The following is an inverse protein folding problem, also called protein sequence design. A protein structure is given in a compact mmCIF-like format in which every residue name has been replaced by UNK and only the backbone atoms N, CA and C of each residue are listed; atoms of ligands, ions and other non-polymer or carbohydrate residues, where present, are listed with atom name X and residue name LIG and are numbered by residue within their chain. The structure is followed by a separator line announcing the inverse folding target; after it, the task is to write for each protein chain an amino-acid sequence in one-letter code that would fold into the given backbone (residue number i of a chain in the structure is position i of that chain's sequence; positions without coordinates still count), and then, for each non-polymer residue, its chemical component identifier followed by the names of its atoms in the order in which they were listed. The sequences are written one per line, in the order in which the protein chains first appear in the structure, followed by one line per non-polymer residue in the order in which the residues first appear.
data_IF_169271501096
#
_entry.id   IF_169271501096
#
_cell.length_a   1.000
_cell.length_b   1.000
_cell.length_c   1.000
_cell.angle_alpha   90.00
_cell.angle_beta   90.00
_cell.angle_gamma   90.00
#
_symmetry.space_group_name_H-M   'P 1'
#
loop_
_entity.id
_entity.type
_entity.pdbx_description
1 polymer ?
#
# COMPACT_ATOMS: atom_id res chain seq x y z
N UNK A 1 1.64 -3.17 -30.49
CA UNK A 1 1.70 -2.51 -29.35
C UNK A 1 3.01 -2.92 -28.69
N UNK A 2 3.97 -2.68 -28.54
CA UNK A 2 5.01 -3.43 -27.34
C UNK A 2 4.42 -2.68 -26.00
N UNK A 3 4.21 -3.48 -25.23
CA UNK A 3 4.17 -3.34 -23.85
C UNK A 3 5.24 -2.62 -23.18
N UNK A 4 5.00 -1.36 -22.88
CA UNK A 4 6.69 -0.85 -22.44
C UNK A 4 7.22 -1.83 -21.36
N UNK A 5 8.31 -1.92 -21.39
CA UNK A 5 9.40 -2.58 -20.19
C UNK A 5 9.89 -2.17 -19.35
N UNK A 6 10.48 -2.55 -18.01
CA UNK A 6 10.65 -1.86 -16.87
C UNK A 6 11.68 -0.86 -17.34
N UNK A 7 10.86 0.04 -16.57
CA UNK A 7 11.84 1.86 -16.97
C UNK A 7 12.99 1.48 -15.75
N UNK A 8 14.36 1.85 -15.87
CA UNK A 8 14.94 2.25 -14.79
C UNK A 8 15.43 3.84 -14.43
N UNK A 9 14.41 4.31 -15.13
CA UNK A 9 14.09 6.07 -14.70
C UNK A 9 13.10 6.49 -14.80
N UNK A 10 12.13 5.75 -14.30
CA UNK A 10 10.28 5.96 -13.60
C UNK A 10 10.77 6.44 -12.59
N UNK A 11 10.39 7.46 -12.37
CA UNK A 11 10.42 8.53 -11.47
C UNK A 11 10.12 7.44 -9.66
N UNK A 12 10.82 7.68 -8.72
CA UNK A 12 10.50 6.65 -7.77
C UNK A 12 9.18 6.68 -7.20
N UNK A 13 8.64 5.54 -6.45
CA UNK A 13 7.63 5.62 -5.65
C UNK A 13 7.50 6.83 -4.59
N UNK A 14 6.86 7.47 -4.37
CA UNK A 14 7.40 8.80 -3.71
C UNK A 14 7.32 8.34 -2.22
N UNK A 15 7.03 6.79 -1.53
CA UNK A 15 6.90 6.25 -0.56
C UNK A 15 7.77 5.60 -0.09
N UNK A 16 8.83 5.09 -1.09
CA UNK A 16 10.32 4.92 -0.64
C UNK A 16 11.07 6.35 -0.08
N UNK A 17 10.71 7.17 -0.06
CA UNK A 17 10.82 8.25 0.64
C UNK A 17 9.86 9.12 1.54
N UNK A 18 9.22 8.86 2.45
CA UNK A 18 8.75 9.59 3.39
C UNK A 18 7.86 7.78 3.94
N UNK A 19 6.97 8.34 4.65
CA UNK A 19 5.74 8.56 6.06
C UNK A 19 5.30 7.09 6.09
N UNK A 20 5.50 6.55 7.34
CA UNK A 20 5.72 4.67 7.54
C UNK A 20 4.47 4.85 8.18
N UNK A 21 2.93 4.53 7.52
CA UNK A 21 1.76 3.96 7.96
C UNK A 21 2.02 2.94 9.34
N UNK A 22 1.49 2.55 10.09
CA UNK A 22 0.93 1.89 11.03
C UNK A 22 0.05 -0.02 10.54
N UNK A 23 0.06 -0.50 10.97
CA UNK A 23 -1.27 -1.59 10.86
C UNK A 23 -2.43 -1.12 10.74
N UNK A 24 -3.03 -1.61 9.91
CA UNK A 24 -4.64 -0.68 9.36
C UNK A 24 -4.87 0.83 8.96
N UNK A 25 -3.53 1.14 7.96
CA UNK A 25 -3.63 2.36 7.69
C UNK A 25 -4.28 2.53 6.71
N UNK A 26 -4.50 1.74 5.97
CA UNK A 26 -5.51 2.17 4.66
C UNK A 26 -7.27 2.38 5.38
N UNK A 27 -7.34 1.12 5.99
CA UNK A 27 -8.80 1.13 6.81
C UNK A 27 -9.37 2.72 7.17
N UNK A 28 -7.90 3.30 8.09
CA UNK A 28 -8.33 4.49 8.76
C UNK A 28 -8.05 5.67 7.27
N UNK A 29 -7.22 5.24 6.29
CA UNK A 29 -7.26 6.17 5.44
C UNK A 29 -8.27 6.44 4.29
N UNK A 30 -9.58 5.54 4.36
CA UNK A 30 -10.61 5.41 3.39
C UNK A 30 -11.64 6.04 4.99
N UNK A 31 -11.51 5.96 6.29
CA UNK A 31 -12.52 6.81 6.95
C UNK A 31 -12.22 8.14 6.76
N UNK A 32 -10.85 8.44 7.12
CA UNK A 32 -10.63 10.30 6.53
C UNK A 32 -10.87 10.68 5.16
N UNK A 33 -10.76 9.87 4.32
CA UNK A 33 -10.92 10.06 2.68
C UNK A 33 -13.15 10.07 2.86
N UNK A 34 -13.89 9.72 3.83
CA UNK A 34 -14.82 9.58 4.00
C UNK A 34 -15.01 10.77 4.68
N UNK A 35 -14.34 11.07 6.05
CA UNK A 35 -14.95 12.76 6.50
C UNK A 35 -14.21 13.86 6.01
N UNK A 36 -13.33 13.69 4.86
CA UNK A 36 -13.44 14.70 4.17
C UNK A 36 -14.28 15.35 2.96
N UNK A 37 -14.92 14.22 2.51
CA UNK A 37 -15.94 14.60 1.78
C UNK A 37 -17.03 14.66 2.42
N UNK A 38 -17.62 14.16 3.59
CA UNK A 38 -18.68 15.18 4.32
C UNK A 38 -18.55 16.54 4.57
N UNK A 39 -17.09 16.82 4.90
CA UNK A 39 -16.84 18.27 5.21
C UNK A 39 -15.88 18.72 4.23
N UNK A 40 -16.06 19.19 2.91
CA UNK A 40 -15.30 19.84 1.55
C UNK A 40 -14.50 21.19 2.11
N UNK A 41 -15.40 21.78 3.12
CA UNK A 41 -15.17 23.32 2.87
C UNK A 41 -13.94 23.77 4.26
N UNK A 42 -14.21 22.44 5.57
CA UNK A 42 -13.69 22.70 7.15
C UNK A 42 -11.99 22.19 6.57
N UNK A 43 -11.17 23.30 7.63
CA UNK A 43 -10.10 23.33 7.59
C UNK A 43 -9.50 22.24 8.17
N UNK A 44 -8.36 21.75 7.18
CA UNK A 44 -7.52 20.42 7.96
C UNK A 44 -7.58 20.47 9.69
N UNK A 45 -6.68 21.21 9.98
CA UNK A 45 -6.54 21.50 11.62
C UNK A 45 -7.88 21.07 12.50
N UNK A 46 -9.04 21.99 11.87
CA UNK A 46 -10.54 21.41 12.62
C UNK A 46 -10.46 19.67 12.67
N UNK A 47 -10.49 19.18 11.31
CA UNK A 47 -10.71 18.05 11.26
C UNK A 47 -9.75 16.77 11.33
N UNK A 48 -8.44 17.80 11.96
CA UNK A 48 -7.38 16.99 12.60
C UNK A 48 -7.45 16.56 14.42
N UNK A 49 -8.16 18.18 14.52
CA UNK A 49 -8.68 17.92 16.46
C UNK A 49 -9.87 17.15 16.11
N UNK A 50 -10.82 17.03 15.66
CA UNK A 50 -12.14 16.16 15.35
C UNK A 50 -11.78 14.94 15.99
N UNK A 51 -10.64 14.19 14.32
CA UNK A 51 -10.06 12.75 14.48
C UNK A 51 -9.20 12.76 15.93
N UNK A 52 -8.52 13.55 16.80
CA UNK A 52 -7.83 13.37 17.67
C UNK A 52 -8.41 13.24 18.60
N UNK A 53 -9.52 14.02 19.18
CA UNK A 53 -11.01 13.46 19.81
C UNK A 53 -11.57 12.48 19.59
N UNK A 54 -11.27 11.71 18.84
CA UNK A 54 -11.87 10.39 19.07
C UNK A 54 -10.77 9.24 19.47
N UNK A 55 -9.26 9.78 20.23
CA UNK A 55 -8.40 8.59 20.62
C UNK A 55 -7.84 8.61 19.62
N UNK A 56 -7.83 9.00 18.34
CA UNK A 56 -6.61 8.58 17.28
C UNK A 56 -5.35 9.38 18.10
N UNK A 57 -4.32 9.10 18.05
CA UNK A 57 -3.19 9.23 18.41
C UNK A 57 -2.23 10.36 17.05
N UNK A 58 -1.81 11.65 17.40
CA UNK A 58 -1.48 12.66 16.85
C UNK A 58 -0.90 12.35 15.46
N UNK A 59 0.43 11.48 16.19
CA UNK A 59 1.21 11.14 14.78
C UNK A 59 0.54 10.47 13.55
N UNK A 60 -0.62 9.51 14.03
CA UNK A 60 -1.39 8.86 12.84
C UNK A 60 -2.63 9.95 12.28
N UNK A 61 -2.71 10.91 12.75
CA UNK A 61 -3.31 11.74 12.45
C UNK A 61 -2.99 12.82 11.10
N UNK A 62 -1.43 13.19 11.85
CA UNK A 62 -0.43 14.33 11.06
C UNK A 62 0.06 13.41 9.87
N UNK A 63 -0.05 11.84 9.92
CA UNK A 63 0.72 11.31 8.74
C UNK A 63 -0.81 10.86 7.91
N UNK A 64 -1.51 10.66 7.86
CA UNK A 64 -2.03 10.34 6.83
C UNK A 64 -2.94 11.40 5.78
N UNK A 65 -3.19 12.45 5.90
CA UNK A 65 -2.85 13.65 4.66
C UNK A 65 -1.78 13.27 3.64
N UNK A 66 -0.92 13.50 4.40
CA UNK A 66 0.66 12.96 3.61
C UNK A 66 0.54 11.93 2.47
N UNK A 67 -0.19 10.42 3.00
CA UNK A 67 0.44 9.47 2.48
C UNK A 67 -0.86 9.32 1.41
N UNK A 68 -2.05 10.10 1.77
CA UNK A 68 -3.44 10.35 0.85
C UNK A 68 -2.98 11.11 -0.35
N UNK A 69 -2.29 12.28 -0.18
CA UNK A 69 -1.68 13.05 -0.70
C UNK A 69 -0.82 12.06 -2.15
N UNK A 70 0.32 11.34 -1.73
CA UNK A 70 1.21 10.54 -2.33
C UNK A 70 0.64 9.51 -3.27
N UNK A 71 -0.34 8.67 -2.67
CA UNK A 71 -1.42 8.15 -3.73
C UNK A 71 -2.33 8.90 -4.43
N UNK A 72 -2.58 9.95 -4.72
CA UNK A 72 -2.61 10.44 -5.30
C UNK A 72 -4.40 11.20 -5.25
N UNK A 73 -4.88 10.56 -3.72
CA UNK A 73 -6.27 10.96 -3.50
C UNK A 73 -6.45 12.12 -2.60
N UNK A 74 -5.32 12.87 -2.32
CA UNK A 74 -5.22 14.40 -1.79
C UNK A 74 -4.49 15.38 -2.86
N UNK A 75 -5.16 16.56 -2.83
CA UNK A 75 -3.81 17.41 -3.54
C UNK A 75 -3.00 18.20 -2.29
N UNK A 76 -2.20 19.08 -2.68
CA UNK A 76 -1.49 20.09 -1.78
C UNK A 76 -2.43 20.78 -0.80
N UNK A 77 -3.46 20.89 -1.23
CA UNK A 77 -4.41 22.02 -0.22
C UNK A 77 -5.30 20.45 0.92
N UNK A 78 -4.55 19.72 1.23
CA UNK A 78 -5.21 17.98 1.23
C UNK A 78 -7.19 18.42 0.84
N UNK A 79 -7.42 19.03 0.28
CA UNK A 79 -8.34 18.66 -0.61
C UNK A 79 -8.50 17.57 -1.57
N UNK A 80 -9.87 16.85 -1.84
CA UNK A 80 -9.78 14.93 -2.67
C UNK A 80 -9.96 15.75 -3.93
N UNK A 81 -9.39 14.89 -4.35
CA UNK A 81 -8.74 14.33 -5.95
C UNK A 81 -9.82 13.63 -6.60
N UNK A 82 -10.21 13.58 -8.01
CA UNK A 82 -11.43 12.66 -8.13
C UNK A 82 -10.92 11.22 -7.91
N UNK A 83 -10.02 10.63 -7.93
CA UNK A 83 -10.08 9.46 -7.42
C UNK A 83 -9.86 9.47 -5.63
N UNK A 84 -10.12 10.51 -4.94
CA UNK A 84 -9.82 10.17 -3.32
C UNK A 84 -11.36 10.81 -3.26
N UNK A 85 -12.33 11.21 -4.11
CA UNK A 85 -13.46 11.38 -4.13
C UNK A 85 -14.99 10.08 -4.21
N UNK A 86 -13.66 9.07 -5.12
CA UNK A 86 -14.65 8.25 -6.00
C UNK A 86 -14.19 7.10 -4.93
N UNK A 87 -12.59 6.87 -3.85
CA UNK A 87 -12.75 6.31 -2.78
C UNK A 87 -13.52 6.70 -1.58
N UNK A 88 -13.98 7.52 -1.48
CA UNK A 88 -14.91 8.25 -0.47
C UNK A 88 -16.04 8.03 -0.22
N UNK A 89 -16.71 7.89 -1.59
CA UNK A 89 -17.93 7.38 -2.27
C UNK A 89 -18.24 5.58 -1.82
N UNK A 90 -16.96 5.08 -2.21
CA UNK A 90 -17.37 3.45 -1.83
C UNK A 90 -17.16 3.09 -0.43
N UNK A 91 -16.65 4.35 0.31
CA UNK A 91 -16.42 3.77 2.12
C UNK A 91 -17.72 2.95 2.67
N UNK A 92 -17.86 2.55 2.91
CA UNK A 92 -18.81 1.42 3.77
C UNK A 92 -18.67 1.72 5.65
N UNK A 93 -19.19 2.21 6.70
CA UNK A 93 -18.57 2.18 7.80
C UNK A 93 -19.52 1.23 8.82
N UNK A 94 -19.26 0.57 9.13
CA UNK A 94 -19.94 -0.55 9.60
C UNK A 94 -21.22 -0.34 10.57
N UNK A 95 -21.87 -0.82 10.86
CA UNK A 95 -22.98 -1.02 11.27
C UNK A 95 -23.69 -0.54 12.82
N UNK A 96 -21.92 -0.69 13.29
CA UNK A 96 -21.53 0.59 14.74
C UNK A 96 -21.99 2.02 14.16
N UNK A 97 -21.63 2.19 13.15
CA UNK A 97 -20.94 3.91 13.12
C UNK A 97 -22.25 4.75 12.17
N UNK A 98 -22.97 5.04 13.30
CA UNK A 98 -24.20 5.84 13.06
C UNK A 98 -23.83 7.23 12.94
N UNK A 99 -23.32 7.58 11.59
CA UNK A 99 -22.89 9.00 10.87
C UNK A 99 -21.87 10.22 12.01
N UNK A 100 -21.44 9.53 12.85
CA UNK A 100 -20.53 10.09 13.76
C UNK A 100 -19.75 10.16 13.69
N UNK A 101 -18.33 11.41 13.97
CA UNK A 101 -17.30 11.40 14.15
C UNK A 101 -16.47 10.45 15.24
N UNK A 102 -17.20 9.80 16.22
CA UNK A 102 -17.00 9.07 17.17
C UNK A 102 -16.29 7.58 16.68
N UNK A 103 -17.07 7.52 15.34
CA UNK A 103 -16.29 5.90 14.74
C UNK A 103 -15.23 6.02 14.02
N UNK A 104 -14.53 6.85 14.01
CA UNK A 104 -13.12 6.93 13.13
C UNK A 104 -12.15 6.87 13.76
N UNK A 105 -11.06 5.45 13.22
CA UNK A 105 -10.23 4.83 13.45
C UNK A 105 -10.64 3.15 14.09
N UNK A 106 -11.80 3.04 13.77
CA UNK A 106 -12.47 1.58 13.78
C UNK A 106 -12.89 0.70 12.72
N UNK A 107 -12.93 0.89 11.47
CA UNK A 107 -12.92 -0.01 10.63
C UNK A 107 -11.86 -0.90 10.51
N UNK A 108 -12.66 -1.94 10.84
CA UNK A 108 -12.01 -3.29 10.97
C UNK A 108 -11.50 -4.22 9.58
N UNK A 109 -12.07 -3.82 8.32
CA UNK A 109 -11.29 -4.49 7.21
C UNK A 109 -12.16 -2.92 6.23
N UNK A 110 -11.19 -3.20 4.79
CA UNK A 110 -11.67 -2.66 3.99
C UNK A 110 -12.33 -4.08 3.04
N UNK A 111 -13.51 -3.63 2.67
CA UNK A 111 -14.56 -4.05 1.82
C UNK A 111 -13.68 -4.18 -0.05
N UNK A 112 -14.59 -5.38 -0.89
CA UNK A 112 -13.92 -5.57 -1.91
C UNK A 112 -13.74 -4.29 -3.13
N UNK A 113 -14.90 -2.95 -3.23
CA UNK A 113 -14.81 -1.95 -3.90
C UNK A 113 -13.67 -0.97 -2.92
N UNK A 114 -13.52 -0.60 -1.76
CA UNK A 114 -12.16 0.32 -1.03
C UNK A 114 -11.21 -0.85 -1.77
N UNK A 115 -10.69 -1.96 -1.62
CA UNK A 115 -9.41 -3.13 -1.96
C UNK A 115 -9.13 -2.75 -3.05
N UNK A 116 -9.98 -2.68 -4.16
CA UNK A 116 -9.67 -2.58 -5.57
C UNK A 116 -9.46 -1.30 -5.76
N UNK A 117 -9.95 -0.09 -5.35
CA UNK A 117 -9.36 1.78 -5.35
C UNK A 117 -9.16 1.81 -4.53
N UNK A 118 -7.68 1.06 -3.46
CA UNK A 118 -6.54 1.46 -3.27
C UNK A 118 -5.48 0.70 -4.12
N UNK A 119 -6.44 -0.35 -3.99
CA UNK A 119 -5.10 -1.70 -5.12
C UNK A 119 -4.80 -0.49 -6.25
N UNK A 120 -5.79 -0.10 -7.23
CA UNK A 120 -5.32 1.19 -8.16
C UNK A 120 -4.27 2.02 -7.82
N UNK A 121 -5.06 2.97 -6.97
CA UNK A 121 -3.60 4.01 -6.20
C UNK A 121 -2.15 3.55 -6.10
N UNK A 122 -2.61 2.51 -4.99
CA UNK A 122 -0.91 2.29 -4.99
C UNK A 122 -0.41 1.32 -5.88
N UNK A 123 -0.80 0.89 -7.09
CA UNK A 123 0.13 0.35 -8.24
C UNK A 123 0.08 1.58 -9.57
N UNK A 124 -0.67 2.72 -9.11
CA UNK A 124 -0.18 3.85 -10.29
C UNK A 124 0.73 5.22 -9.39
N UNK A 125 0.63 4.91 -7.99
CA UNK A 125 1.94 5.56 -7.21
C UNK A 125 3.07 4.79 -6.82
N UNK A 126 2.69 3.80 -5.89
CA UNK A 126 3.44 2.86 -5.36
C UNK A 126 4.16 1.85 -5.96
N UNK A 127 4.16 1.69 -7.30
CA UNK A 127 3.32 0.33 -7.95
C UNK A 127 5.09 -0.69 -8.11
N UNK A 128 5.88 -0.27 -7.83
CA UNK A 128 7.31 -0.93 -7.56
C UNK A 128 7.64 -1.37 -6.60
N UNK A 129 7.46 -1.11 -5.10
CA UNK A 129 7.75 -1.26 -3.91
C UNK A 129 6.46 -2.72 -3.79
N UNK A 130 4.97 -2.65 -4.32
CA UNK A 130 4.49 -3.84 -4.73
C UNK A 130 4.66 -4.51 -4.92
N UNK A 131 5.08 -4.57 -6.38
CA UNK A 131 5.39 -5.15 -7.12
C UNK A 131 6.71 -6.49 -6.81
N UNK A 132 7.66 -5.22 -6.02
CA UNK A 132 8.81 -6.17 -4.80
C UNK A 132 8.28 -7.26 -3.79
N UNK A 133 6.85 -6.59 -3.52
CA UNK A 133 6.53 -7.65 -2.53
C UNK A 133 5.77 -9.00 -3.18
N UNK A 134 5.46 -8.58 -4.33
CA UNK A 134 4.35 -9.96 -5.18
C UNK A 134 5.93 -10.34 -5.76
N UNK A 135 6.52 -10.38 -6.28
CA UNK A 135 8.26 -11.47 -6.81
C UNK A 135 8.61 -11.99 -5.29
N UNK A 136 8.91 -11.12 -4.53
CA UNK A 136 9.19 -11.27 -2.87
C UNK A 136 8.57 -13.08 -2.28
N UNK A 137 6.85 -12.49 -2.53
CA UNK A 137 6.09 -14.27 -2.06
C UNK A 137 5.94 -15.13 -2.78
N UNK A 138 6.29 -14.38 -4.49
CA UNK A 138 6.04 -15.68 -5.39
C UNK A 138 7.20 -16.57 -5.96
N UNK A 139 8.31 -16.30 -5.02
CA UNK A 139 9.65 -16.75 -5.37
C UNK A 139 10.50 -17.43 -4.00
N UNK A 140 9.86 -17.31 -2.98
CA UNK A 140 10.35 -17.37 -1.77
C UNK A 140 9.30 -18.16 -0.28
N UNK A 141 9.68 -18.95 0.52
CA UNK A 141 9.07 -18.98 1.73
C UNK A 141 9.42 -17.72 2.38
N UNK A 142 7.90 -16.95 2.76
CA UNK A 142 8.04 -15.83 3.36
C UNK A 142 7.42 -15.65 4.81
N UNK A 143 8.11 -15.58 5.44
CA UNK A 143 7.46 -15.61 6.76
C UNK A 143 6.41 -14.50 7.24
N UNK A 144 5.45 -14.86 7.79
CA UNK A 144 4.44 -13.91 7.81
C UNK A 144 4.57 -12.84 9.34
N UNK A 145 5.96 -13.22 10.14
CA UNK A 145 6.45 -12.46 11.10
C UNK A 145 7.34 -11.34 10.23
N UNK A 146 7.31 -10.25 10.79
CA UNK A 146 8.51 -9.76 10.45
C UNK A 146 9.78 -9.55 10.87
N UNK A 147 10.44 -10.06 9.91
CA UNK A 147 11.89 -10.63 9.96
C UNK A 147 12.99 -9.65 9.26
N UNK A 148 13.99 -9.83 9.81
CA UNK A 148 15.51 -9.21 8.84
C UNK A 148 15.50 -9.29 7.50
N UNK A 149 15.58 -10.91 7.38
CA UNK A 149 15.80 -11.55 6.21
C UNK A 149 14.41 -11.01 4.97
N UNK A 150 13.22 -11.14 5.46
CA UNK A 150 12.72 -10.13 5.03
C UNK A 150 12.72 -8.92 4.00
N UNK A 151 13.34 -7.96 5.51
CA UNK A 151 13.35 -6.53 5.29
C UNK A 151 14.98 -6.72 3.94
N UNK A 152 15.95 -7.63 4.18
CA UNK A 152 16.74 -7.27 3.52
C UNK A 152 16.55 -7.98 2.19
N UNK A 153 15.55 -8.70 1.74
CA UNK A 153 14.73 -9.28 0.34
C UNK A 153 14.53 -8.21 0.02
N UNK A 154 13.64 -7.72 0.44
CA UNK A 154 12.45 -6.45 -0.19
C UNK A 154 13.18 -5.66 -0.57
N UNK A 155 14.39 -4.79 0.44
CA UNK A 155 15.44 -3.86 -0.19
C UNK A 155 16.23 -4.16 -1.32
N UNK A 156 16.85 -5.68 -1.54
CA UNK A 156 17.34 -6.09 -2.51
C UNK A 156 16.77 -5.57 -3.98
N UNK A 157 15.64 -5.92 -4.35
CA UNK A 157 14.22 -5.51 -5.16
C UNK A 157 14.46 -4.04 -5.82
N UNK A 158 14.57 -3.02 -4.61
CA UNK A 158 14.43 -1.96 -4.75
C UNK A 158 16.10 -1.01 -4.67
N UNK A 159 16.88 -1.86 -4.59
CA UNK A 159 18.43 -1.31 -4.94
C UNK A 159 19.32 -0.58 -6.50
N UNK A 160 17.48 -1.18 -7.13
CA UNK A 160 18.01 -0.35 -8.34
C UNK A 160 17.18 0.70 -8.91
N UNK A 161 16.68 1.43 -7.84
CA UNK A 161 15.78 2.27 -8.47
C UNK A 161 16.76 3.74 -7.88
N UNK A 162 16.51 4.74 -8.89
CA UNK A 162 17.20 6.07 -8.56
C UNK A 162 17.20 7.12 -7.51
N UNK A 163 16.14 6.88 -6.66
CA UNK A 163 16.14 7.47 -5.30
C UNK A 163 15.84 6.26 -3.82
N UNK A 164 16.70 5.20 -4.30
CA UNK A 164 16.82 4.35 -3.24
C UNK A 164 17.86 4.49 -2.49
N UNK A 165 17.63 4.86 -1.61
CA UNK A 165 18.83 5.54 -0.54
C UNK A 165 19.71 4.64 0.66
N UNK A 166 21.21 3.83 0.39
CA UNK A 166 21.56 3.12 0.55
C UNK A 166 21.74 3.48 2.07
N UNK A 167 22.08 3.91 2.44
CA UNK A 167 22.22 4.65 3.80
C UNK A 167 21.14 4.40 4.85
N UNK A 168 19.99 3.76 4.29
CA UNK A 168 18.83 3.26 5.38
C UNK A 168 19.66 2.25 6.25
N UNK A 169 18.99 2.80 7.45
CA UNK A 169 19.43 1.88 9.01
C UNK A 169 18.53 0.55 9.11
N UNK A 170 18.81 -0.17 9.78
CA UNK A 170 17.63 -1.22 9.50
C UNK A 170 16.30 -1.07 9.66
N UNK A 171 16.07 -0.41 10.98
CA UNK A 171 14.74 0.08 11.60
C UNK A 171 13.88 0.76 10.16
N UNK A 172 14.36 1.51 9.37
CA UNK A 172 14.09 2.10 8.04
C UNK A 172 13.86 0.85 7.14
N UNK A 173 14.65 0.16 6.88
CA UNK A 173 14.27 -1.11 5.87
C UNK A 173 13.10 -2.16 6.74
N UNK A 174 13.25 -2.26 7.86
CA UNK A 174 11.86 -3.53 8.37
C UNK A 174 10.98 -2.79 8.12
N UNK A 175 10.95 -1.27 8.85
CA UNK A 175 9.72 -0.39 8.62
C UNK A 175 8.55 -0.47 6.66
N UNK A 176 9.75 -0.41 6.36
CA UNK A 176 9.45 -0.31 4.69
C UNK A 176 8.81 -1.71 4.27
N UNK A 177 9.63 -2.66 4.60
CA UNK A 177 8.91 -3.89 4.21
C UNK A 177 7.42 -4.03 4.89
N UNK A 178 7.58 -3.99 6.04
CA UNK A 178 6.39 -4.07 7.23
C UNK A 178 5.25 -3.36 6.23
N UNK A 179 5.34 -2.03 5.57
CA UNK A 179 4.23 -1.31 5.28
C UNK A 179 3.82 -1.66 4.62
N UNK A 180 4.76 -2.26 3.68
CA UNK A 180 3.96 -2.53 1.87
C UNK A 180 3.48 -4.18 1.92
N UNK A 181 4.11 -5.11 2.57
CA UNK A 181 3.24 -6.63 2.85
C UNK A 181 1.99 -5.91 3.67
N UNK A 182 2.00 -4.92 4.70
CA UNK A 182 0.79 -5.32 5.18
C UNK A 182 -0.25 -4.25 4.33
N UNK A 183 -0.30 -3.67 3.53
CA UNK A 183 -0.87 -2.54 2.04
C UNK A 183 -1.15 -3.95 1.30
N UNK A 184 -0.18 -4.94 0.63
CA UNK A 184 -0.31 -5.66 0.13
C UNK A 184 -1.30 -6.75 0.55
N UNK A 185 -1.45 -7.54 2.05
CA UNK A 185 -2.40 -7.95 2.98
C UNK A 185 -3.76 -7.01 2.45
N UNK A 186 -3.83 -5.83 2.81
CA UNK A 186 -4.99 -5.27 2.98
C UNK A 186 -5.96 -5.09 2.05
N UNK A 187 -5.25 -5.38 0.79
CA UNK A 187 -5.58 -5.23 -0.59
C UNK A 187 -5.67 -6.74 -1.52
N UNK A 188 -5.89 -7.38 -0.39
CA UNK A 188 -5.94 -8.76 -0.68
C UNK A 188 -5.16 -9.51 -2.10
N UNK A 189 -4.20 -9.19 -2.22
CA UNK A 189 -2.79 -9.86 -3.37
C UNK A 189 -2.23 -10.98 -2.61
N UNK A 190 -1.85 -10.91 -0.99
CA UNK A 190 -1.50 -11.70 0.10
C UNK A 190 -2.21 -11.70 0.75
N UNK A 191 -1.83 -13.53 1.24
CA UNK A 191 -2.41 -13.57 2.78
C UNK A 191 -1.64 -15.21 3.30
N UNK A 192 -1.72 -14.90 4.76
CA UNK A 192 -1.12 -15.57 6.15
C UNK A 192 -1.73 -17.12 5.89
N UNK A 193 -0.90 -17.62 5.60
CA UNK A 193 -1.36 -19.28 5.72
C UNK A 193 -1.15 -19.85 6.92
N UNK A 194 -2.14 -20.96 7.50
CA UNK A 194 -2.06 -21.47 8.45
C UNK A 194 -0.85 -21.57 9.39
N UNK A 195 0.30 -21.96 8.41
CA UNK A 195 1.81 -21.75 8.79
C UNK A 195 2.29 -21.14 9.53
N UNK A 196 2.02 -19.87 9.15
CA UNK A 196 2.67 -18.69 9.64
C UNK A 196 3.28 -18.01 8.03
N UNK A 197 3.34 -18.63 7.02
CA UNK A 197 4.17 -18.29 5.82
C UNK A 197 3.04 -17.15 4.76
N UNK A 198 3.48 -16.37 3.94
CA UNK A 198 2.90 -15.46 2.90
C UNK A 198 2.67 -15.82 1.98
N UNK A 199 1.27 -16.39 1.14
CA UNK A 199 1.23 -16.67 -0.09
C UNK A 199 0.86 -15.54 -1.10
N UNK A 200 0.75 -15.82 -2.18
CA UNK A 200 0.10 -15.06 -2.96
C UNK A 200 -1.70 -15.49 -3.39
N UNK A 201 -2.46 -14.91 -2.81
CA UNK A 201 -4.02 -14.91 -3.44
C UNK A 201 -4.09 -15.09 -5.33
N UNK A 202 -5.06 -15.83 -5.36
CA UNK A 202 -5.54 -15.70 -6.64
C UNK A 202 -5.34 -14.88 -7.48
N UNK A 203 -5.72 -13.48 -7.15
CA UNK A 203 -5.47 -12.16 -7.36
C UNK A 203 -3.73 -11.46 -7.56
N UNK A 204 -3.57 -11.78 -6.52
CA UNK A 204 -2.03 -11.51 -6.11
C UNK A 204 -1.01 -12.10 -7.28
N UNK A 205 -1.30 -13.68 -7.62
CA UNK A 205 -0.96 -14.45 -8.82
C UNK A 205 -1.10 -14.19 -10.43
N UNK A 206 -2.51 -13.62 -10.17
CA UNK A 206 -2.87 -12.95 -11.91
C UNK A 206 -2.48 -11.62 -12.11
N UNK A 207 -2.14 -10.88 -10.85
CA UNK A 207 -1.56 -9.74 -10.84
C UNK A 207 -0.14 -9.93 -11.35
N UNK A 208 0.61 -10.39 -10.16
CA UNK A 208 2.43 -10.53 -10.49
C UNK A 208 2.23 -11.32 -12.04
N UNK A 209 1.94 -12.32 -12.37
CA UNK A 209 1.75 -12.31 -13.90
C UNK A 209 1.82 -11.53 -14.73
N UNK A 210 0.93 -10.63 -14.80
CA UNK A 210 0.27 -9.67 -16.34
C UNK A 210 1.41 -8.81 -15.76
N UNK A 211 1.98 -8.48 -15.10
CA UNK A 211 2.60 -7.36 -14.47
C UNK A 211 4.63 -7.69 -14.69
N UNK A 212 4.58 -8.84 -14.93
CA UNK A 212 5.93 -9.31 -14.71
C UNK A 212 6.85 -8.89 -15.38
N UNK A 213 6.38 -7.95 -17.13
CA UNK A 213 7.30 -7.24 -17.39
C UNK A 213 7.80 -5.93 -17.30
N UNK A 214 7.19 -5.84 -16.35
CA UNK A 214 7.83 -4.58 -15.33
C UNK A 214 8.65 -5.00 -14.26
N UNK A 215 9.19 -6.23 -14.05
CA UNK A 215 10.22 -6.87 -13.07
C UNK A 215 11.16 -6.55 -13.92
N UNK A 216 12.35 -6.02 -12.39
CA UNK A 216 13.52 -6.03 -13.19
C UNK A 216 14.45 -7.21 -13.34
N UNK A 217 14.89 -6.74 -14.56
CA UNK A 217 15.56 -8.25 -14.98
C UNK A 217 16.61 -9.24 -13.78
N UNK A 218 16.76 -8.76 -13.24
CA UNK A 218 17.85 -9.03 -11.93
C UNK A 218 17.00 -10.13 -10.79
N UNK A 219 15.73 -9.61 -10.90
CA UNK A 219 15.08 -10.13 -9.85
C UNK A 219 14.72 -11.72 -10.12
N UNK A 220 14.55 -12.09 -8.90
CA UNK A 220 14.73 -13.61 -8.84
C UNK A 220 13.26 -14.06 -9.66
N UNK A 221 13.57 -15.05 -10.25
CA UNK A 221 12.75 -15.67 -11.56
C UNK A 221 11.75 -17.13 -10.31
N UNK A 222 10.04 -17.11 -10.37
CA UNK A 222 9.51 -18.28 -9.42
C UNK A 222 10.05 -19.54 -10.55
N UNK A 223 10.00 -20.28 -9.87
CA UNK A 223 10.75 -22.03 -10.32
C UNK A 223 9.72 -22.52 -10.83
N UNK A 224 8.61 -22.08 -10.83
CA UNK A 224 7.65 -22.86 -11.80
C UNK A 224 7.91 -22.39 -13.12
N UNK A 225 8.62 -21.70 -14.00
CA UNK A 225 8.88 -21.22 -14.97
C UNK A 225 10.52 -21.60 -16.10
N UNK A 226 10.77 -22.75 -15.19
CA UNK A 226 11.70 -23.72 -15.89
C UNK A 226 10.94 -24.54 -17.11
N UNK A 227 9.63 -24.75 -17.42
CA UNK A 227 9.09 -25.34 -18.25
C UNK A 227 7.57 -24.46 -18.75
N UNK A 228 8.02 -23.76 -19.69
CA UNK A 228 7.70 -23.48 -20.80
C UNK A 228 8.91 -23.65 -22.18
N UNK A 229 8.46 -24.80 -22.43
CA UNK A 229 9.99 -25.04 -23.55
C UNK A 229 9.46 -24.66 -24.49
N UNK A 230 10.63 -24.19 -25.48
CA UNK A 230 9.96 -24.01 -27.07
C UNK A 230 9.29 -24.76 -27.70
N UNK A 231 7.93 -24.11 -28.03
CA UNK A 231 7.13 -24.25 -29.41
C UNK A 231 7.31 -23.63 -30.58
#
# INVERSE_FOLDING_TARGET
MSTPDFDPEASDSPHITGIQPTARFLEFAAEVLRLRWQHPDTKWDTLAGRISDAGIGKSKVKRVPKFLNKIGCLDQDKSLTGSGAAIAETVRLGPQHTGNEASIGNKPYLTDAEQAMFRQQLFEHDWLPMLAVLNQVSVGDVTADFGGERADNFVDRLTHLTGYDESWGRGTKDTKSRVHFDWAERVGLIEETKTGTLELTPLGSATNTRLQHLHHPDWPQSPEQGELGDF
#
